data_IF_915782600336
#
_entry.id   IF_915782600336
#
_cell.length_a   1.000
_cell.length_b   1.000
_cell.length_c   1.000
_cell.angle_alpha   90.00
_cell.angle_beta   90.00
_cell.angle_gamma   90.00
#
_symmetry.space_group_name_H-M   'P 1'
#
loop_
_entity.id
_entity.type
_entity.pdbx_description
1 polymer ?
#
# COMPACT_ATOMS: atom_id res chain seq x y z
N UNK A 1 -4.01 -10.72 6.02
CA UNK A 1 -3.17 -10.39 4.84
C UNK A 1 -3.00 -8.98 4.18
N UNK A 2 -2.10 -8.20 3.68
CA UNK A 2 -2.49 -6.80 3.37
C UNK A 2 -1.47 -6.62 2.25
N UNK A 3 -2.35 -5.96 1.12
CA UNK A 3 -2.19 -5.43 0.27
C UNK A 3 -1.92 -4.05 -0.03
N UNK A 4 -0.63 -3.65 -0.67
CA UNK A 4 0.05 -2.38 -0.27
C UNK A 4 -0.38 -1.91 -2.10
N UNK A 5 -0.86 -1.02 -2.46
CA UNK A 5 -1.26 -0.62 -3.75
C UNK A 5 -1.23 1.01 -4.04
N UNK A 6 0.03 1.52 -4.56
CA UNK A 6 -0.11 2.93 -5.08
C UNK A 6 -1.52 3.91 -5.04
N UNK A 7 -1.38 4.95 -5.05
CA UNK A 7 -2.51 6.34 -5.13
C UNK A 7 -2.79 6.29 -6.51
N UNK A 8 -3.91 7.83 -6.77
CA UNK A 8 -4.09 7.95 -8.13
C UNK A 8 -3.55 8.75 -9.23
N UNK A 9 -2.18 8.95 -8.22
CA UNK A 9 -1.24 9.57 -9.12
C UNK A 9 -0.17 8.62 -9.63
N UNK A 10 -0.63 7.35 -9.90
CA UNK A 10 0.18 6.25 -10.71
C UNK A 10 -0.68 5.53 -11.20
N UNK A 11 0.22 5.78 -12.77
CA UNK A 11 -0.91 4.55 -13.70
C UNK A 11 -0.86 3.54 -13.49
N UNK A 12 -0.48 2.93 -12.40
CA UNK A 12 -0.94 1.65 -12.12
C UNK A 12 -2.59 1.14 -12.77
N UNK A 13 -2.48 -0.21 -13.13
CA UNK A 13 -4.15 -0.88 -13.45
C UNK A 13 -4.55 -1.27 -12.42
N UNK A 14 -4.81 -0.70 -10.88
CA UNK A 14 -5.04 -1.36 -9.53
C UNK A 14 -6.73 -1.78 -9.90
N UNK A 15 -7.44 -1.47 -10.36
CA UNK A 15 -8.61 -1.93 -10.96
C UNK A 15 -8.48 -3.03 -11.55
N UNK A 16 -7.80 -3.21 -12.69
CA UNK A 16 -7.74 -4.49 -12.62
C UNK A 16 -6.77 -5.85 -12.31
N UNK A 17 -5.86 -5.09 -11.18
CA UNK A 17 -4.80 -6.49 -10.83
C UNK A 17 -5.21 -6.82 -9.42
N UNK A 18 -5.98 -6.12 -8.69
CA UNK A 18 -6.75 -6.85 -6.83
C UNK A 18 -7.95 -7.67 -7.71
N UNK A 19 -8.83 -7.98 -8.61
CA UNK A 19 -9.60 -8.92 -8.49
C UNK A 19 -8.88 -10.14 -9.36
N UNK A 20 -7.73 -9.96 -10.33
CA UNK A 20 -7.34 -11.19 -10.53
C UNK A 20 -6.22 -12.00 -9.04
N UNK A 21 -5.52 -11.00 -8.83
CA UNK A 21 -4.92 -11.49 -7.08
C UNK A 21 -5.73 -12.06 -6.04
N UNK A 22 -6.89 -11.11 -6.02
CA UNK A 22 -8.13 -11.92 -4.78
C UNK A 22 -8.62 -13.28 -5.20
N UNK A 23 -8.78 -13.70 -6.80
CA UNK A 23 -8.77 -14.79 -6.62
C UNK A 23 -7.55 -15.69 -7.00
N UNK A 24 -6.43 -15.63 -6.81
CA UNK A 24 -5.63 -16.44 -6.79
C UNK A 24 -5.59 -16.65 -5.69
N UNK A 25 -5.59 -15.64 -4.38
CA UNK A 25 -5.90 -15.76 -2.67
C UNK A 25 -7.25 -16.84 -2.79
N UNK A 26 -7.65 -16.63 -2.95
CA UNK A 26 -9.03 -17.36 -2.79
C UNK A 26 -9.19 -18.72 -3.08
N UNK A 27 -8.16 -19.00 -4.22
CA UNK A 27 -8.25 -20.59 -4.79
C UNK A 27 -6.67 -21.07 -3.92
N UNK A 28 -5.92 -20.12 -2.81
CA UNK A 28 -4.99 -20.53 -2.13
C UNK A 28 -5.73 -20.76 -0.42
N UNK A 29 -6.75 -20.40 -0.64
CA UNK A 29 -7.86 -20.63 0.87
C UNK A 29 -7.83 -19.46 1.91
N UNK A 30 -7.40 -17.99 0.86
CA UNK A 30 -7.54 -17.11 1.72
C UNK A 30 -9.04 -16.19 1.94
N UNK A 31 -9.80 -15.85 2.47
CA UNK A 31 -11.00 -15.62 1.94
C UNK A 31 -10.61 -14.20 2.43
N UNK A 32 -11.41 -12.94 1.20
CA UNK A 32 -11.56 -11.62 1.37
C UNK A 32 -11.63 -11.00 2.55
N UNK A 33 -12.27 -11.19 3.93
CA UNK A 33 -12.23 -10.89 4.93
C UNK A 33 -11.04 -10.44 5.97
N UNK A 34 -10.54 -11.76 5.44
CA UNK A 34 -8.82 -11.63 5.57
C UNK A 34 -7.72 -10.76 5.00
N UNK A 35 -8.75 -10.04 4.20
CA UNK A 35 -7.29 -9.10 3.34
C UNK A 35 -7.92 -7.48 3.26
N UNK A 36 -6.75 -6.35 3.47
CA UNK A 36 -6.72 -5.35 3.76
C UNK A 36 -5.95 -4.96 2.42
N UNK A 37 -6.68 -3.69 1.98
CA UNK A 37 -5.49 -2.53 1.04
C UNK A 37 -5.70 -1.72 1.85
N UNK A 38 -4.38 -1.59 1.83
CA UNK A 38 -3.32 -0.11 2.34
C UNK A 38 -3.31 0.90 0.80
N UNK A 39 -3.26 2.04 0.54
CA UNK A 39 -3.26 2.84 -0.21
C UNK A 39 -1.90 3.59 0.03
N UNK A 40 -0.22 3.40 -0.43
CA UNK A 40 0.77 4.14 0.04
C UNK A 40 1.14 4.88 -0.92
N UNK A 41 0.47 6.26 0.08
CA UNK A 41 0.62 7.64 -0.29
C UNK A 41 1.79 8.52 -0.15
N UNK A 42 2.77 8.27 0.93
CA UNK A 42 3.97 8.99 1.08
C UNK A 42 3.26 10.04 2.25
N UNK A 43 3.44 11.03 1.00
CA UNK A 43 3.63 12.72 1.60
C UNK A 43 1.99 13.12 0.82
N UNK A 44 1.20 12.66 -0.07
CA UNK A 44 0.31 12.85 -0.96
C UNK A 44 -0.84 12.89 0.09
N UNK A 45 -1.64 13.91 -0.73
CA UNK A 45 -2.81 14.00 0.28
C UNK A 45 -4.14 12.31 0.30
N UNK A 46 -4.52 12.25 1.16
CA UNK A 46 -5.44 11.39 1.51
C UNK A 46 -6.47 11.11 0.92
N UNK A 47 -6.27 10.29 0.33
CA UNK A 47 -7.51 9.82 -1.09
C UNK A 47 -9.44 9.66 -0.29
N UNK A 48 -9.68 10.13 -0.56
CA UNK A 48 -11.31 10.29 -0.22
C UNK A 48 -11.90 8.63 -0.34
N UNK A 49 -12.95 8.48 0.64
CA UNK A 49 -13.44 7.31 0.23
C UNK A 49 -13.91 6.71 -1.23
N UNK A 50 -14.32 7.56 -1.84
CA UNK A 50 -14.59 7.52 -3.24
C UNK A 50 -13.88 7.26 -3.89
N UNK A 51 -12.45 7.90 -3.98
CA UNK A 51 -11.03 7.84 -4.93
C UNK A 51 -10.68 6.61 -4.43
N UNK A 52 -10.92 6.13 -3.10
CA UNK A 52 -10.21 4.50 -2.50
C UNK A 52 -11.07 3.52 -3.56
N UNK A 53 -12.38 3.89 -3.69
CA UNK A 53 -13.79 2.85 -4.36
C UNK A 53 -13.36 2.82 -5.52
N UNK A 54 -13.37 3.69 -6.23
CA UNK A 54 -12.54 3.72 -7.28
C UNK A 54 -11.58 2.95 -8.44
N UNK A 55 -10.30 3.60 -7.16
CA UNK A 55 -9.06 2.96 -7.39
C UNK A 55 -8.91 1.48 -7.33
N UNK A 56 -9.49 1.24 -6.54
CA UNK A 56 -10.04 -0.33 -5.99
C UNK A 56 -10.80 -1.05 -6.92
N UNK A 57 -11.98 -0.38 -7.05
CA UNK A 57 -13.34 -1.48 -8.22
C UNK A 57 -14.06 -2.29 -7.76
N UNK A 58 -14.16 -2.95 -8.22
CA UNK A 58 -15.41 -4.13 -7.57
C UNK A 58 -15.14 -4.47 -6.56
N UNK A 59 -13.91 -4.91 -5.96
CA UNK A 59 -13.33 -5.63 -4.70
C UNK A 59 -13.46 -4.74 -3.67
N UNK A 60 -13.96 -3.22 -3.86
CA UNK A 60 -14.19 -2.55 -2.73
C UNK A 60 -15.02 -2.82 -1.82
N UNK A 61 -15.98 -3.34 -2.14
CA UNK A 61 -17.11 -3.75 -1.63
C UNK A 61 -17.17 -5.27 -0.46
N UNK A 62 -15.74 -5.83 -0.86
CA UNK A 62 -15.66 -7.44 -0.15
C UNK A 62 -14.44 -7.06 0.47
N UNK A 63 -13.57 -5.79 1.04
CA UNK A 63 -12.43 -5.84 1.33
C UNK A 63 -12.30 -4.22 1.89
N UNK A 64 -11.28 -4.28 3.19
CA UNK A 64 -11.27 -2.91 4.18
C UNK A 64 -9.79 -2.47 2.95
N UNK A 65 -10.41 -1.21 2.58
CA UNK A 65 -9.72 -0.58 1.94
C UNK A 65 -9.34 1.04 3.18
N UNK A 66 -8.04 1.04 2.69
CA UNK A 66 -7.41 2.45 3.92
C UNK A 66 -6.21 3.10 3.26
N UNK A 67 -6.31 4.35 3.65
CA UNK A 67 -5.37 5.22 3.50
C UNK A 67 -3.79 5.04 4.77
N UNK A 68 -2.48 4.77 4.03
CA UNK A 68 -1.52 4.99 4.90
C UNK A 68 -1.32 6.29 6.04
N UNK A 69 -0.94 6.76 6.85
CA UNK A 69 -1.22 8.04 7.45
C UNK A 69 0.21 8.48 7.85
N UNK A 70 0.97 9.07 7.51
CA UNK A 70 2.77 9.22 7.74
C UNK A 70 3.17 10.30 9.10
N UNK A 71 1.87 11.00 9.18
CA UNK A 71 1.99 12.37 10.46
C UNK A 71 1.51 11.74 11.47
N UNK A 72 0.90 10.87 11.43
CA UNK A 72 0.09 9.92 12.89
C UNK A 72 1.06 9.32 13.56
N UNK A 73 1.88 9.56 14.48
CA UNK A 73 2.76 8.79 15.44
C UNK A 73 2.39 7.44 15.62
N UNK A 74 1.36 7.76 15.88
CA UNK A 74 0.24 6.68 16.74
C UNK A 74 0.10 5.07 15.80
N UNK A 75 -0.31 5.55 14.57
CA UNK A 75 -0.35 4.57 13.84
C UNK A 75 0.91 4.12 13.29
N UNK A 76 2.12 4.08 13.73
CA UNK A 76 3.50 4.16 13.32
C UNK A 76 4.01 3.02 14.45
N UNK A 77 4.99 2.31 13.10
CA UNK A 77 5.42 1.19 14.03
C UNK A 77 7.23 1.99 13.51
N UNK A 78 8.20 1.76 14.73
CA UNK A 78 9.89 2.23 14.85
C UNK A 78 10.17 0.89 14.08
N UNK A 79 11.14 1.01 13.04
CA UNK A 79 11.75 -0.28 12.08
C UNK A 79 13.32 -0.07 12.47
N UNK A 80 13.65 1.15 13.17
CA UNK A 80 15.43 1.28 13.58
C UNK A 80 15.61 2.66 12.86
N UNK A 81 16.74 2.57 12.24
CA UNK A 81 17.53 3.66 11.47
C UNK A 81 18.02 3.20 10.05
N UNK A 82 17.77 4.09 9.22
CA UNK A 82 18.47 3.90 8.15
C UNK A 82 20.33 3.90 8.14
N UNK A 83 21.21 3.94 7.57
CA UNK A 83 22.74 3.67 7.45
C UNK A 83 22.91 5.22 7.58
N UNK A 84 22.27 6.34 7.29
CA UNK A 84 22.41 7.86 7.66
C UNK A 84 22.47 8.21 9.16
N UNK A 85 21.48 7.33 9.90
CA UNK A 85 20.96 7.57 11.25
C UNK A 85 20.11 8.07 11.06
N UNK A 86 18.93 8.30 9.83
CA UNK A 86 17.87 8.56 10.23
C UNK A 86 16.83 7.85 10.46
N UNK A 87 15.98 8.06 11.53
CA UNK A 87 15.00 7.18 12.15
C UNK A 87 13.85 7.12 11.19
N UNK A 88 13.67 5.47 10.77
CA UNK A 88 12.63 4.75 10.46
C UNK A 88 10.96 4.24 10.55
N UNK A 89 10.27 4.69 10.40
CA UNK A 89 8.66 3.80 10.98
C UNK A 89 8.03 3.45 9.52
N UNK A 90 7.27 2.64 9.90
CA UNK A 90 6.06 2.15 8.96
C UNK A 90 4.86 2.06 9.78
N UNK A 91 3.73 2.52 8.35
CA UNK A 91 2.27 2.08 8.82
C UNK A 91 2.25 0.81 9.94
N UNK A 92 1.80 1.07 10.83
CA UNK A 92 1.29 -0.36 11.91
C UNK A 92 0.88 -1.46 11.37
N UNK A 93 0.24 -1.25 10.74
CA UNK A 93 -0.97 -2.22 9.80
C UNK A 93 -0.10 -2.98 8.82
N UNK A 94 0.94 -2.48 8.00
CA UNK A 94 2.21 -2.93 6.99
C UNK A 94 3.03 -3.83 8.07
N UNK A 95 3.34 -3.14 9.53
CA UNK A 95 4.72 -3.59 9.93
C UNK A 95 3.80 -5.35 10.58
N UNK A 96 2.48 -4.88 10.85
CA UNK A 96 2.38 -6.34 11.94
C UNK A 96 1.31 -7.00 11.07
N UNK A 97 1.55 -6.81 9.75
CA UNK A 97 0.52 -8.15 8.96
C UNK A 97 0.90 -9.23 8.69
N UNK A 98 1.12 -10.45 8.52
CA UNK A 98 2.19 -11.60 8.25
C UNK A 98 2.21 -11.56 7.25
N UNK A 99 1.59 -11.08 5.82
CA UNK A 99 2.17 -11.33 4.61
C UNK A 99 1.52 -10.60 3.72
N UNK A 100 2.49 -9.68 3.23
CA UNK A 100 2.40 -8.32 2.63
C UNK A 100 2.51 -8.54 0.77
N UNK A 101 1.69 -8.29 0.21
CA UNK A 101 1.76 -7.83 -1.42
C UNK A 101 1.92 -6.64 -1.74
N UNK A 102 3.37 -5.95 -3.01
CA UNK A 102 3.25 -4.85 -3.06
C UNK A 102 2.43 -4.77 -4.69
N UNK A 103 1.70 -3.69 -5.06
CA UNK A 103 1.36 -3.57 -5.81
C UNK A 103 1.74 -1.85 -6.31
N UNK A 104 2.49 -1.84 -7.52
CA UNK A 104 2.74 -0.69 -7.91
C UNK A 104 3.10 -0.83 -9.39
N UNK A 105 3.53 0.04 -10.17
CA UNK A 105 4.13 0.39 -11.75
C UNK A 105 5.18 0.77 -11.54
N UNK A 106 6.68 0.11 -12.59
CA UNK A 106 8.10 0.79 -12.66
C UNK A 106 8.07 1.99 -13.46
N UNK A 107 8.43 3.09 -13.23
CA UNK A 107 8.37 4.27 -14.12
C UNK A 107 9.36 4.98 -13.65
N UNK A 108 10.24 5.62 -14.92
CA UNK A 108 11.17 6.52 -14.41
C UNK A 108 10.59 7.20 -13.89
N UNK A 109 11.49 7.36 -12.04
CA UNK A 109 11.51 8.73 -11.29
C UNK A 109 12.63 10.06 -11.06
N UNK A 110 12.63 10.80 -11.05
CA UNK A 110 13.76 11.78 -11.17
C UNK A 110 14.52 12.12 -9.72
N UNK A 111 13.86 11.33 -8.75
CA UNK A 111 15.05 11.58 -7.29
C UNK A 111 15.48 10.64 -7.46
N UNK A 112 14.91 9.04 -7.84
CA UNK A 112 15.26 8.06 -7.13
C UNK A 112 15.96 6.31 -8.67
N UNK A 113 15.77 6.82 -9.39
CA UNK A 113 15.93 6.66 -10.99
C UNK A 113 14.49 5.92 -11.09
N UNK A 114 13.94 4.70 -10.41
CA UNK A 114 13.07 4.21 -10.80
C UNK A 114 11.73 4.65 -9.70
N UNK A 115 10.47 4.15 -10.28
CA UNK A 115 9.62 3.83 -8.94
C UNK A 115 9.18 2.26 -8.86
N UNK A 116 8.13 1.64 -8.24
CA UNK A 116 8.27 0.84 -8.30
C UNK A 116 8.70 -0.21 -7.07
N UNK A 117 8.98 -1.65 -7.02
CA UNK A 117 9.37 -2.37 -6.40
C UNK A 117 9.63 -2.07 -4.69
N UNK A 118 10.53 -1.31 -3.63
CA UNK A 118 10.37 -1.75 -2.38
C UNK A 118 10.11 -0.13 -2.17
N UNK A 119 9.77 1.13 -2.80
CA UNK A 119 9.27 2.19 -3.30
C UNK A 119 8.03 2.21 -2.67
N UNK A 120 7.24 0.95 -2.73
CA UNK A 120 5.87 0.86 -2.57
C UNK A 120 5.89 0.97 -0.57
N UNK A 121 6.87 0.34 -0.08
CA UNK A 121 7.23 0.69 1.75
C UNK A 121 7.75 1.99 1.70
N UNK A 122 9.03 2.59 1.27
CA UNK A 122 9.88 3.76 1.52
C UNK A 122 9.83 4.44 0.08
N UNK A 123 9.26 5.39 0.16
CA UNK A 123 8.29 6.15 0.98
C UNK A 123 6.48 6.19 1.13
N UNK A 124 6.76 5.08 0.52
CA UNK A 124 4.84 4.77 0.18
C UNK A 124 4.07 4.91 1.23
N UNK A 125 4.31 4.37 2.46
CA UNK A 125 3.78 4.14 3.87
C UNK A 125 5.40 4.22 5.16
N UNK A 126 5.84 5.11 4.86
CA UNK A 126 6.68 5.24 5.82
C UNK A 126 6.96 6.90 6.22
N UNK A 127 7.30 7.18 7.17
CA UNK A 127 8.05 8.32 8.10
C UNK A 127 9.17 8.42 8.71
#
# INVERSE_FOLDING_TARGET
>A
MLIISDDHTRPTPVKKIIPFLLGELKAGGVADSQISVIFALGTHKPMSETEMRERAGVVSERIRLCNSEFRDPRGLAYCGKAPDGVPVSVDKRVADADFKIGIGSIIPHPECGWGGGAKIIYPGVAS
#
